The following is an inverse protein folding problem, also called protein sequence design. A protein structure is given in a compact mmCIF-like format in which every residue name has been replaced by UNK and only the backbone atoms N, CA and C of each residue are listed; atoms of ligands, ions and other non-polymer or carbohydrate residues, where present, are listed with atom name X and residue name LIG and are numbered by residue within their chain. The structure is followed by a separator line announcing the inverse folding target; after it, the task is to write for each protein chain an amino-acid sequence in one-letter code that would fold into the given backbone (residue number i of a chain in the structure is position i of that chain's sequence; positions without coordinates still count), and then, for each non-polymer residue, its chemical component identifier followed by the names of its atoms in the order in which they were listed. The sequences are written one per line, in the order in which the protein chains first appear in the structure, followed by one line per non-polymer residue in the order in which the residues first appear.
data_IF_589148231447
#
_entry.id   IF_589148231447
#
_cell.length_a   1.000
_cell.length_b   1.000
_cell.length_c   1.000
_cell.angle_alpha   90.00
_cell.angle_beta   90.00
_cell.angle_gamma   90.00
#
_symmetry.space_group_name_H-M   'P 1'
#
loop_
_entity.id
_entity.type
_entity.pdbx_description
1 polymer ?
#
# COMPACT_ATOMS: atom_id res chain seq x y z
N UNK A 1 21.29 29.79 17.41
CA UNK A 1 20.69 29.13 16.65
C UNK A 1 21.11 27.67 16.25
N UNK A 2 20.70 26.92 15.99
CA UNK A 2 20.95 25.10 15.98
C UNK A 2 20.73 24.81 14.75
N UNK A 3 22.34 24.45 14.38
CA UNK A 3 22.64 23.86 13.56
C UNK A 3 22.47 22.81 12.86
N UNK A 4 21.28 21.76 12.77
CA UNK A 4 21.11 20.73 12.69
C UNK A 4 21.85 19.84 11.49
N UNK A 5 22.70 19.61 11.25
CA UNK A 5 23.88 19.04 10.20
C UNK A 5 22.92 17.46 10.04
N UNK A 6 22.13 17.32 9.41
CA UNK A 6 21.96 16.29 8.99
C UNK A 6 22.70 15.18 8.12
N UNK A 7 23.05 14.60 8.21
CA UNK A 7 23.91 13.43 8.07
C UNK A 7 23.72 12.33 6.91
N UNK A 8 23.57 12.91 5.72
CA UNK A 8 22.74 11.97 4.84
C UNK A 8 22.85 10.44 4.86
N UNK A 9 24.08 10.08 5.66
CA UNK A 9 24.26 8.52 5.39
C UNK A 9 23.57 8.33 6.50
N UNK A 10 23.41 8.90 7.74
CA UNK A 10 22.83 7.74 8.29
C UNK A 10 20.84 8.12 8.58
N UNK A 11 20.47 9.18 7.36
CA UNK A 11 19.08 8.68 7.00
C UNK A 11 18.97 7.65 5.69
N UNK A 12 20.40 7.47 5.22
CA UNK A 12 19.47 5.99 4.15
C UNK A 12 20.02 5.08 5.31
N UNK A 13 20.81 5.33 5.96
CA UNK A 13 20.73 4.14 6.51
C UNK A 13 19.84 3.68 7.06
N UNK A 14 19.12 4.22 7.96
CA UNK A 14 17.78 4.34 8.52
C UNK A 14 16.42 3.89 7.65
N UNK A 15 16.35 4.40 6.50
CA UNK A 15 15.71 4.22 5.67
C UNK A 15 16.00 2.50 5.11
N UNK A 16 17.00 2.04 4.82
CA UNK A 16 17.12 0.68 3.92
C UNK A 16 16.94 -0.24 5.59
N UNK A 17 17.02 0.01 6.96
CA UNK A 17 16.49 -0.67 7.97
C UNK A 17 15.28 -0.61 7.89
N UNK A 18 14.10 0.43 8.17
CA UNK A 18 13.02 0.41 7.68
C UNK A 18 12.57 -0.34 6.63
N UNK A 19 13.33 -0.52 5.32
CA UNK A 19 12.82 -1.43 4.09
C UNK A 19 13.15 -3.02 4.10
N UNK A 20 14.24 -2.98 5.21
CA UNK A 20 14.60 -4.78 5.39
C UNK A 20 13.36 -4.95 6.48
N UNK A 21 13.02 -4.56 7.39
CA UNK A 21 12.13 -4.77 8.29
C UNK A 21 10.67 -4.70 7.99
N UNK A 22 10.53 -4.15 7.10
CA UNK A 22 9.56 -4.68 6.20
C UNK A 22 9.11 -5.52 5.23
N UNK A 23 10.31 -5.67 4.68
CA UNK A 23 10.71 -7.55 3.98
C UNK A 23 10.24 -8.42 4.92
N UNK A 24 10.72 -8.45 6.35
CA UNK A 24 10.70 -9.39 6.79
C UNK A 24 9.45 -10.06 7.48
N UNK A 25 8.28 -8.35 7.57
CA UNK A 25 7.20 -8.97 8.03
C UNK A 25 6.38 -9.38 6.47
N UNK A 26 6.89 -9.42 5.53
CA UNK A 26 5.74 -9.59 4.11
C UNK A 26 6.04 -11.26 3.85
N UNK A 27 6.89 -11.93 4.71
CA UNK A 27 6.59 -13.38 4.49
C UNK A 27 5.60 -13.74 4.89
N UNK A 28 4.70 -13.80 5.59
CA UNK A 28 3.78 -13.97 5.65
C UNK A 28 2.44 -13.74 5.35
N UNK A 29 2.77 -12.83 4.28
CA UNK A 29 1.66 -11.92 3.51
C UNK A 29 0.83 -12.92 2.31
N UNK A 30 -0.37 -13.21 2.62
CA UNK A 30 -1.34 -13.67 1.68
C UNK A 30 -0.91 -13.01 0.36
N UNK A 31 -0.58 -13.71 -0.77
CA UNK A 31 -0.22 -13.57 -2.34
C UNK A 31 -1.76 -12.80 -2.87
N UNK A 32 -2.74 -12.81 -2.57
CA UNK A 32 -3.71 -12.61 -2.81
C UNK A 32 -4.71 -12.31 -2.34
N UNK A 33 -5.07 -10.89 -1.71
CA UNK A 33 -6.84 -10.25 -1.09
C UNK A 33 -7.42 -10.69 -2.17
N UNK A 34 -8.54 -11.04 -0.89
CA UNK A 34 -10.09 -11.01 -1.83
C UNK A 34 -10.65 -9.67 -1.26
N UNK A 35 -12.11 -9.33 -1.81
CA UNK A 35 -12.77 -7.98 -1.41
C UNK A 35 -13.12 -8.28 0.14
N UNK A 36 -13.33 -9.07 0.98
CA UNK A 36 -13.34 -8.55 2.27
C UNK A 36 -11.90 -8.46 2.91
N UNK A 37 -10.71 -9.01 2.56
CA UNK A 37 -9.41 -8.37 3.13
C UNK A 37 -8.91 -7.02 2.76
N UNK A 38 -9.70 -6.96 1.49
CA UNK A 38 -9.33 -4.97 1.00
C UNK A 38 -9.79 -4.36 1.79
N UNK A 39 -11.32 -4.53 1.99
CA UNK A 39 -12.05 -4.27 2.80
C UNK A 39 -11.53 -3.48 4.39
N UNK A 40 -10.92 -5.13 5.13
CA UNK A 40 -10.39 -5.01 6.31
C UNK A 40 -9.02 -3.80 6.01
N UNK A 41 -8.07 -4.15 5.38
CA UNK A 41 -7.08 -3.71 5.05
C UNK A 41 -7.21 -2.01 4.77
N UNK A 42 -8.19 -1.45 3.78
CA UNK A 42 -8.17 -0.33 3.84
C UNK A 42 -8.97 0.29 4.47
N UNK A 43 -9.78 -0.41 5.95
CA UNK A 43 -10.58 0.05 6.26
C UNK A 43 -12.11 0.91 5.78
N UNK A 44 -11.83 0.69 4.75
CA UNK A 44 -12.98 1.49 3.70
C UNK A 44 -14.50 -0.40 3.65
N UNK A 45 -15.64 0.58 3.35
CA UNK A 45 -16.57 0.01 2.82
C UNK A 45 -16.69 -0.32 1.30
N UNK A 46 -17.18 -1.59 0.78
CA UNK A 46 -17.20 -1.50 -0.78
C UNK A 46 -17.48 -0.72 -1.64
N UNK A 47 -18.38 -0.10 -1.28
CA UNK A 47 -19.07 0.98 -1.78
C UNK A 47 -17.94 3.00 -1.80
N UNK A 48 -17.03 2.66 -1.17
CA UNK A 48 -16.09 3.61 -0.90
C UNK A 48 -15.16 2.86 -1.55
N UNK A 49 -14.84 2.12 -1.81
CA UNK A 49 -13.41 0.96 -2.54
C UNK A 49 -14.05 1.85 -4.31
N UNK A 50 -15.08 0.89 -4.70
CA UNK A 50 -15.64 1.60 -5.51
C UNK A 50 -15.96 3.05 -6.00
N UNK A 51 -16.19 4.16 -5.62
CA UNK A 51 -15.90 5.37 -5.77
C UNK A 51 -14.70 5.78 -5.59
N UNK A 52 -13.77 5.33 -4.73
CA UNK A 52 -12.36 6.04 -4.82
C UNK A 52 -11.41 5.68 -5.41
N UNK A 53 -11.11 4.06 -6.19
CA UNK A 53 -10.12 4.00 -6.72
C UNK A 53 -10.73 2.62 -7.46
N UNK A 54 -11.49 1.45 -7.65
CA UNK A 54 -11.35 0.46 -7.87
C UNK A 54 -12.11 0.83 -9.56
N UNK A 55 -12.41 1.90 -10.18
CA UNK A 55 -12.15 1.89 -11.32
C UNK A 55 -11.37 2.33 -11.92
N UNK A 56 -10.19 3.14 -11.05
CA UNK A 56 -8.93 3.26 -11.64
C UNK A 56 -7.96 2.29 -12.10
N UNK A 57 -7.70 2.53 -13.34
CA UNK A 57 -6.99 1.51 -14.69
C UNK A 57 -5.94 1.05 -13.86
N UNK A 58 -4.86 1.62 -13.18
CA UNK A 58 -4.07 1.62 -11.96
C UNK A 58 -4.36 0.83 -11.43
N UNK A 59 -5.40 0.21 -11.07
CA UNK A 59 -5.74 -0.73 -9.52
C UNK A 59 -5.70 -2.23 -9.92
N UNK A 60 -4.66 -2.31 -9.61
CA UNK A 60 -4.23 -4.30 -10.04
C UNK A 60 -5.14 -5.41 -9.38
N UNK A 61 -6.62 -5.32 -10.27
CA UNK A 61 -7.52 -6.15 -9.99
C UNK A 61 -7.87 -7.18 -10.90
N UNK A 62 -8.31 -8.42 -10.62
CA UNK A 62 -8.51 -9.43 -11.23
C UNK A 62 -9.82 -10.36 -11.31
N UNK A 63 -10.51 -10.38 -11.96
CA UNK A 63 -12.00 -11.07 -11.65
C UNK A 63 -11.91 -12.61 -12.56
N UNK A 64 -11.36 -13.68 -11.41
CA UNK A 64 -10.94 -14.86 -11.29
C UNK A 64 -12.50 -15.76 -10.98
N UNK A 65 -12.80 -16.11 -12.47
CA UNK A 65 -14.16 -16.88 -12.15
C UNK A 65 -15.29 -15.15 -11.84
N UNK A 66 -15.87 -16.37 -10.57
CA UNK A 66 -16.91 -15.09 -10.17
C UNK A 66 -16.49 -13.85 -8.89
N UNK A 67 -15.52 -13.91 -8.64
CA UNK A 67 -14.65 -13.48 -7.76
C UNK A 67 -13.36 -12.35 -7.97
N UNK A 68 -13.46 -11.59 -7.13
CA UNK A 68 -11.98 -10.43 -7.35
C UNK A 68 -10.79 -10.97 -6.45
N UNK A 69 -9.65 -10.68 -7.47
CA UNK A 69 -8.28 -11.28 -6.53
C UNK A 69 -7.75 -10.03 -7.20
N UNK A 70 -6.96 -9.64 -5.71
CA UNK A 70 -5.81 -8.45 -5.60
C UNK A 70 -4.81 -8.81 -5.75
N UNK A 71 -3.60 -8.76 -6.42
CA UNK A 71 -2.31 -9.09 -6.06
C UNK A 71 -1.79 -7.98 -4.45
N UNK A 72 -1.20 -8.77 -3.22
CA UNK A 72 -0.85 -8.03 -2.59
C UNK A 72 0.17 -7.37 -2.29
N UNK A 73 1.23 -7.28 -2.83
CA UNK A 73 1.71 -6.77 -2.81
C UNK A 73 1.80 -5.53 -4.40
N UNK A 74 1.32 -6.08 -5.45
CA UNK A 74 1.11 -4.33 -5.95
C UNK A 74 -0.21 -3.42 -5.68
N UNK A 75 -1.25 -4.41 -4.72
CA UNK A 75 -2.97 -3.41 -4.58
C UNK A 75 -1.74 -2.35 -3.53
N UNK A 76 -0.98 -3.10 -2.41
CA UNK A 76 -0.36 -2.01 -1.61
C UNK A 76 0.81 -1.13 -1.74
N UNK A 77 1.39 -1.04 -3.06
CA UNK A 77 1.90 0.06 -3.84
C UNK A 77 0.92 0.81 -4.16
N UNK A 78 -0.16 0.07 -4.86
CA UNK A 78 -1.20 0.93 -5.49
C UNK A 78 -1.42 1.85 -4.44
N UNK A 79 -2.31 1.48 -3.55
CA UNK A 79 -2.99 2.47 -2.44
C UNK A 79 -1.92 3.64 -1.65
N UNK A 80 -0.69 3.06 -1.70
CA UNK A 80 0.13 4.02 -0.78
C UNK A 80 0.84 5.28 -1.70
N UNK A 81 0.33 4.82 -3.01
CA UNK A 81 0.53 5.68 -4.01
C UNK A 81 -0.87 6.63 -3.86
N UNK A 82 -1.94 6.32 -4.35
CA UNK A 82 -3.48 6.63 -4.83
C UNK A 82 -3.45 7.76 -3.61
N UNK A 83 -3.23 6.91 -1.69
CA UNK A 83 -2.94 8.44 -0.80
C UNK A 83 -2.03 8.98 -0.68
N UNK A 84 -0.71 9.21 -1.18
CA UNK A 84 -0.49 10.39 -1.46
C UNK A 84 -0.33 11.54 -2.58
N UNK A 85 -1.55 11.08 -3.29
CA UNK A 85 -2.07 12.28 -4.36
C UNK A 85 -3.58 12.68 -3.87
N UNK A 86 -3.56 12.41 -2.72
CA UNK A 86 -5.09 12.94 -1.82
C UNK A 86 -4.52 13.91 -1.31
N UNK A 87 -5.06 15.17 -1.49
CA UNK A 87 -5.30 16.65 -0.67
C UNK A 87 -4.76 16.27 0.67
N UNK A 88 -3.80 16.83 1.61
CA UNK A 88 -3.10 16.91 2.58
C UNK A 88 -3.58 18.51 2.92
N UNK A 89 -4.45 18.06 3.84
CA UNK A 89 -5.14 19.18 5.14
C UNK A 89 -3.58 19.72 5.80
#
# INVERSE_FOLDING_TARGET
MLTVQIDENEVKRICLEKIEEQLKAIENEKVFWNTKTLQEKTDMSWTEILDKFFYDPRCPKYKVGSRWRFPAEEMKKFLLTWLAEQPRH
#
